data_IF_571722269238
#
_entry.id   IF_571722269238
#
_cell.length_a   1.000
_cell.length_b   1.000
_cell.length_c   1.000
_cell.angle_alpha   90.00
_cell.angle_beta   90.00
_cell.angle_gamma   90.00
#
_symmetry.space_group_name_H-M   'P 1'
#
loop_
_entity.id
_entity.type
_entity.pdbx_description
1 polymer ?
#
# COMPACT_ATOMS: atom_id res chain seq x y z
N UNK A 1 9.45 -11.62 20.55
CA UNK A 1 8.01 -10.53 21.49
C UNK A 1 6.88 -10.83 20.31
N UNK A 2 5.73 -9.97 20.79
CA UNK A 2 4.71 -10.08 19.65
C UNK A 2 4.50 -9.64 18.73
N UNK A 3 5.78 -8.65 18.29
CA UNK A 3 5.87 -7.77 16.78
C UNK A 3 6.78 -8.93 16.09
N UNK A 4 7.36 -9.96 16.48
CA UNK A 4 8.06 -11.07 15.65
C UNK A 4 7.00 -12.17 15.62
N UNK A 5 5.58 -11.96 15.96
CA UNK A 5 5.14 -13.61 15.89
C UNK A 5 3.63 -12.64 14.77
N UNK A 6 3.60 -11.25 15.14
CA UNK A 6 2.65 -10.52 13.72
C UNK A 6 3.55 -10.98 12.15
N UNK A 7 5.09 -10.60 12.75
CA UNK A 7 6.12 -10.37 10.95
C UNK A 7 5.94 -11.77 10.57
N UNK A 8 6.28 -12.71 11.98
CA UNK A 8 5.73 -14.36 11.08
C UNK A 8 5.02 -15.11 10.28
N UNK A 9 3.73 -14.02 10.91
CA UNK A 9 2.40 -14.58 9.72
C UNK A 9 1.70 -13.86 8.69
N UNK A 10 2.68 -12.14 8.79
CA UNK A 10 2.90 -12.30 7.48
C UNK A 10 3.94 -12.55 6.39
N UNK A 11 4.87 -13.16 6.67
CA UNK A 11 5.89 -13.88 6.28
C UNK A 11 5.69 -15.37 5.88
N UNK A 12 4.35 -15.67 6.53
CA UNK A 12 3.90 -17.13 6.49
C UNK A 12 2.78 -17.36 5.43
N UNK A 13 2.02 -16.17 5.13
CA UNK A 13 0.86 -15.74 4.71
C UNK A 13 1.86 -15.35 3.31
N UNK A 14 2.69 -14.98 2.70
CA UNK A 14 3.63 -14.84 2.08
C UNK A 14 3.84 -15.78 1.07
N UNK A 15 4.36 -16.59 1.98
CA UNK A 15 5.16 -18.02 1.77
C UNK A 15 4.12 -19.05 1.21
N UNK A 16 2.80 -18.95 2.19
CA UNK A 16 1.80 -19.96 0.98
C UNK A 16 0.62 -19.10 0.26
N UNK A 17 1.20 -17.57 -0.28
CA UNK A 17 0.69 -17.08 -1.58
C UNK A 17 1.29 -17.27 -2.76
N UNK A 18 2.70 -17.65 -2.52
CA UNK A 18 3.72 -18.57 -3.67
C UNK A 18 2.92 -19.64 -3.87
N UNK A 19 3.17 -20.72 -3.12
CA UNK A 19 2.51 -21.68 -2.67
C UNK A 19 1.67 -22.84 -3.42
N UNK A 20 0.87 -21.91 -3.33
CA UNK A 20 -0.72 -21.99 -3.52
C UNK A 20 -1.21 -21.28 -5.11
N UNK A 21 0.05 -20.49 -5.57
CA UNK A 21 0.02 -19.86 -6.96
C UNK A 21 -1.24 -18.92 -6.66
N UNK A 22 -1.46 -18.57 -5.81
CA UNK A 22 -2.23 -17.25 -5.92
C UNK A 22 -1.97 -16.02 -6.11
N UNK A 23 -0.58 -15.63 -6.17
CA UNK A 23 0.13 -14.47 -6.27
C UNK A 23 1.35 -14.56 -5.53
N UNK A 24 1.80 -12.80 -5.81
CA UNK A 24 3.59 -12.77 -5.48
C UNK A 24 3.73 -13.04 -4.06
N UNK A 25 5.26 -13.09 -3.58
CA UNK A 25 5.71 -13.14 -2.44
C UNK A 25 5.44 -12.27 -1.48
N UNK A 26 4.18 -11.34 -0.62
CA UNK A 26 4.24 -10.78 -0.01
C UNK A 26 2.82 -10.72 0.64
N UNK A 27 3.20 -10.85 1.91
CA UNK A 27 1.80 -10.41 2.72
C UNK A 27 1.63 -9.56 3.65
N UNK A 28 0.91 -9.28 4.67
CA UNK A 28 0.79 -7.87 4.94
C UNK A 28 -0.40 -8.09 6.42
N UNK A 29 -0.60 -7.61 7.44
CA UNK A 29 -1.08 -7.83 8.78
C UNK A 29 -1.07 -6.17 9.11
N UNK A 30 -2.34 -6.03 9.73
CA UNK A 30 -2.78 -4.25 10.02
C UNK A 30 -3.06 -4.78 11.93
N UNK A 31 -2.71 -4.78 12.51
CA UNK A 31 -2.71 -4.49 14.07
C UNK A 31 -3.46 -3.15 14.61
N UNK A 32 -4.20 -3.65 15.98
CA UNK A 32 -4.79 -2.18 16.72
C UNK A 32 -5.34 -2.75 17.86
N UNK A 33 -4.09 -2.31 18.90
CA UNK A 33 -4.40 -2.69 20.33
C UNK A 33 -4.14 -3.88 20.79
N UNK A 34 -2.70 -4.57 19.51
CA UNK A 34 -2.60 -5.99 20.18
C UNK A 34 -3.22 -7.00 19.46
N UNK A 35 -4.55 -6.86 18.68
CA UNK A 35 -5.48 -7.27 17.97
C UNK A 35 -5.13 -7.56 16.41
N UNK A 36 -5.11 -8.78 16.31
CA UNK A 36 -5.26 -8.64 14.01
C UNK A 36 -6.74 -7.97 13.55
N UNK A 37 -6.36 -7.04 12.56
CA UNK A 37 -7.73 -6.14 12.20
C UNK A 37 -7.73 -6.76 10.93
N UNK A 38 -7.03 -7.06 9.80
CA UNK A 38 -6.63 -7.95 9.04
C UNK A 38 -5.30 -8.25 8.50
N UNK A 39 -5.83 -9.63 7.76
CA UNK A 39 -4.34 -10.04 6.85
C UNK A 39 -4.47 -10.04 5.41
N UNK A 40 -3.54 -10.29 4.88
CA UNK A 40 -4.21 -10.46 3.26
C UNK A 40 -2.53 -10.57 2.77
N UNK A 41 -2.78 -10.94 1.40
CA UNK A 41 -1.51 -11.42 0.60
C UNK A 41 -1.87 -10.55 -0.77
N UNK A 42 -0.55 -10.57 -1.62
CA UNK A 42 -0.23 -10.69 -2.55
C UNK A 42 -1.61 -10.92 -3.88
N UNK A 43 -2.33 -10.23 -5.01
CA UNK A 43 -3.44 -10.91 -5.42
C UNK A 43 -3.48 -9.97 -6.79
N UNK A 44 -2.25 -9.70 -7.66
CA UNK A 44 -2.25 -8.93 -8.27
C UNK A 44 -2.99 -9.79 -10.00
N UNK A 45 -1.99 -11.06 -10.00
CA UNK A 45 -2.32 -12.05 -11.01
C UNK A 45 -3.89 -12.49 -10.88
N UNK A 46 -4.22 -13.00 -10.06
CA UNK A 46 -5.22 -13.58 -9.60
C UNK A 46 -6.96 -12.43 -9.86
N UNK A 47 -6.49 -11.85 -9.18
CA UNK A 47 -8.13 -10.47 -9.13
C UNK A 47 -7.60 -9.44 -10.18
N UNK A 48 -6.54 -9.55 -11.48
CA UNK A 48 -6.71 -8.89 -12.41
C UNK A 48 -6.42 -7.36 -12.02
N UNK A 49 -5.74 -6.89 -10.95
CA UNK A 49 -5.48 -5.66 -10.41
C UNK A 49 -4.16 -5.65 -9.95
N UNK A 50 -3.21 -4.13 -10.72
CA UNK A 50 -2.48 -3.76 -10.27
C UNK A 50 -1.75 -3.32 -9.47
N UNK A 51 -3.27 -3.08 -8.79
CA UNK A 51 -2.93 -2.14 -7.31
C UNK A 51 -3.20 -3.04 -5.82
N UNK A 52 -3.82 -4.38 -6.05
CA UNK A 52 -3.85 -5.79 -5.19
C UNK A 52 -2.68 -6.07 -4.58
N UNK A 53 -1.69 -5.20 -4.22
CA UNK A 53 -0.78 -5.36 -3.44
C UNK A 53 -1.20 -5.78 -1.88
N UNK A 54 -0.08 -6.14 -0.99
CA UNK A 54 -0.60 -6.95 0.13
C UNK A 54 -1.08 -6.33 1.42
N UNK A 55 -0.26 -5.14 1.28
CA UNK A 55 -0.32 -3.73 2.10
C UNK A 55 -1.52 -3.07 1.70
N UNK A 56 -1.84 -2.67 0.45
CA UNK A 56 -2.97 -2.07 -0.05
C UNK A 56 -4.62 -3.19 0.37
N UNK A 57 -4.52 -4.26 -0.38
CA UNK A 57 -5.43 -5.48 0.43
C UNK A 57 -5.59 -5.19 1.69
N UNK A 58 -4.67 -5.06 3.11
CA UNK A 58 -4.79 -5.33 4.14
C UNK A 58 -5.50 -3.78 4.64
N UNK A 59 -4.60 -2.85 3.87
CA UNK A 59 -5.32 -1.32 4.43
C UNK A 59 -7.38 -1.60 3.76
N UNK A 60 -7.26 -1.96 2.66
CA UNK A 60 -8.84 -2.47 2.04
C UNK A 60 -9.33 -2.81 3.08
N UNK A 61 -9.13 -4.27 3.52
CA UNK A 61 -9.96 -4.62 4.33
C UNK A 61 -10.01 -4.66 5.81
N UNK A 62 -9.08 -3.82 6.57
CA UNK A 62 -9.27 -3.16 7.84
C UNK A 62 -10.22 -1.78 7.45
N UNK A 63 -9.85 -1.09 6.36
CA UNK A 63 -10.95 -0.18 6.78
C UNK A 63 -12.26 -0.24 6.29
N UNK A 64 -12.51 -1.22 5.57
CA UNK A 64 -13.97 -2.26 5.48
C UNK A 64 -14.44 -2.59 6.75
N UNK A 65 -13.51 -2.90 7.25
CA UNK A 65 -14.02 -3.96 9.10
C UNK A 65 -13.78 -2.71 10.20
N UNK A 66 -13.06 -1.57 9.98
CA UNK A 66 -13.55 -0.52 10.62
C UNK A 66 -14.50 0.58 10.54
N UNK A 67 -15.32 0.14 9.44
CA UNK A 67 -15.97 1.50 9.03
C UNK A 67 -15.04 2.88 8.99
N UNK A 68 -14.13 3.09 8.34
CA UNK A 68 -13.12 3.84 8.59
C UNK A 68 -12.51 4.17 7.50
N UNK A 69 -11.90 5.46 6.97
CA UNK A 69 -10.87 5.18 5.95
C UNK A 69 -9.70 5.60 6.68
N UNK A 70 -9.59 5.91 7.35
CA UNK A 70 -8.92 6.40 8.78
C UNK A 70 -8.08 5.08 9.67
N UNK A 71 -6.83 4.92 9.66
CA UNK A 71 -6.05 3.65 10.04
C UNK A 71 -5.32 4.39 11.51
N UNK A 72 -5.61 5.70 11.72
CA UNK A 72 -4.62 5.92 13.11
C UNK A 72 -5.03 5.16 14.31
N UNK A 73 -3.15 4.75 14.95
CA UNK A 73 -3.28 3.85 15.43
C UNK A 73 -3.60 2.64 15.73
N UNK A 74 -3.65 2.14 14.43
CA UNK A 74 -2.99 0.96 13.63
C UNK A 74 -1.82 0.55 13.21
N UNK A 75 -1.19 -0.45 13.64
CA UNK A 75 0.12 -0.97 13.32
C UNK A 75 0.62 -2.02 11.79
N UNK A 76 0.84 -1.27 10.80
CA UNK A 76 0.87 -2.72 9.64
C UNK A 76 2.38 -3.07 10.26
N UNK A 77 2.18 -4.75 9.24
CA UNK A 77 3.63 -5.53 9.50
C UNK A 77 3.27 -5.78 8.11
N UNK A 78 4.33 -5.81 7.35
CA UNK A 78 4.76 -6.14 5.96
C UNK A 78 6.14 -7.17 5.88
N UNK A 79 6.16 -8.12 5.05
CA UNK A 79 6.82 -9.13 4.72
C UNK A 79 8.01 -8.49 4.10
N UNK A 80 7.91 -7.46 3.27
CA UNK A 80 8.86 -6.77 2.70
C UNK A 80 8.65 -5.20 2.39
N UNK A 81 9.63 -4.26 2.47
CA UNK A 81 9.24 -2.92 2.20
C UNK A 81 8.54 -2.27 1.44
N UNK A 82 7.78 -1.36 2.02
CA UNK A 82 6.34 -1.11 0.81
C UNK A 82 6.73 -0.36 -0.11
N UNK A 83 6.27 -0.66 -1.20
CA UNK A 83 6.42 -0.71 -2.83
C UNK A 83 6.07 1.11 -2.38
N UNK A 84 6.80 1.94 -3.95
CA UNK A 84 5.86 3.48 -3.92
C UNK A 84 5.14 3.66 -3.62
N UNK A 85 4.19 3.12 -4.18
CA UNK A 85 2.68 2.80 -4.22
C UNK A 85 2.10 2.62 -2.79
N UNK A 86 2.52 1.29 -2.28
CA UNK A 86 2.05 1.01 -1.10
C UNK A 86 2.27 1.83 0.00
N UNK A 87 3.61 2.17 0.27
CA UNK A 87 4.13 3.49 0.94
C UNK A 87 3.13 5.00 0.75
N UNK A 88 2.83 4.87 -0.37
CA UNK A 88 1.59 6.41 -0.33
C UNK A 88 0.14 5.80 0.27
N UNK A 89 0.21 4.75 -0.21
CA UNK A 89 -1.33 4.10 0.08
C UNK A 89 -1.44 4.39 2.19
N UNK A 90 -0.29 3.71 2.66
CA UNK A 90 0.26 4.02 3.83
C UNK A 90 -0.27 5.30 4.39
N UNK A 91 0.42 6.48 4.17
CA UNK A 91 0.19 7.51 4.22
C UNK A 91 -1.03 8.17 4.35
N UNK A 92 -1.61 8.07 3.31
CA UNK A 92 -2.98 7.96 3.43
C UNK A 92 -4.00 7.59 4.29
N UNK A 93 -3.58 6.43 4.24
CA UNK A 93 -4.46 5.17 5.36
C UNK A 93 -4.44 5.75 6.83
N UNK A 94 -2.84 6.61 7.05
CA UNK A 94 -2.63 7.75 8.41
C UNK A 94 -2.20 6.88 9.69
N UNK A 95 -1.68 5.31 8.87
CA UNK A 95 -0.75 4.40 10.08
C UNK A 95 -0.09 4.77 10.62
N UNK A 96 0.13 4.57 11.46
CA UNK A 96 1.65 5.37 12.60
C UNK A 96 2.73 4.95 12.72
N UNK A 97 2.32 3.47 12.58
CA UNK A 97 3.80 2.30 12.23
C UNK A 97 3.79 1.92 11.34
N UNK A 98 4.60 1.09 10.85
CA UNK A 98 5.12 0.13 9.69
C UNK A 98 6.31 -0.71 10.27
N UNK A 99 6.31 -2.18 10.23
CA UNK A 99 7.17 -3.03 10.74
C UNK A 99 7.14 -3.74 9.34
N UNK A 100 8.36 -4.09 8.63
CA UNK A 100 9.19 -4.58 7.76
C UNK A 100 10.12 -6.11 8.07
N UNK A 101 10.11 -7.13 7.21
CA UNK A 101 10.93 -7.96 7.11
C UNK A 101 12.22 -8.03 6.38
N UNK A 102 11.92 -8.44 4.85
CA UNK A 102 12.90 -8.47 3.81
C UNK A 102 12.78 -6.86 3.28
N UNK A 103 13.32 -6.03 2.31
CA UNK A 103 13.56 -5.37 1.71
C UNK A 103 13.63 -4.78 0.03
N UNK A 104 13.82 -3.52 -0.42
CA UNK A 104 13.37 -3.74 -1.58
C UNK A 104 14.48 -4.32 -2.71
N UNK A 105 15.98 -4.60 -2.47
CA UNK A 105 16.74 -4.96 -3.30
C UNK A 105 16.14 -6.38 -2.67
N UNK A 106 15.82 -7.38 -1.85
CA UNK A 106 15.79 -9.22 -2.34
C UNK A 106 14.15 -8.43 -3.21
N UNK A 107 13.10 -7.62 -3.03
CA UNK A 107 12.62 -8.25 -3.90
C UNK A 107 12.83 -7.69 -5.70
N UNK A 108 14.27 -6.49 -5.58
CA UNK A 108 14.57 -6.40 -6.89
C UNK A 108 15.55 -7.96 -7.68
N UNK A 109 16.21 -8.56 -6.87
CA UNK A 109 16.65 -10.05 -6.71
C UNK A 109 15.61 -10.65 -7.19
N UNK A 110 14.47 -10.83 -7.13
CA UNK A 110 13.51 -11.65 -7.29
C UNK A 110 12.90 -11.31 -8.58
N UNK A 111 13.06 -9.61 -9.00
CA UNK A 111 12.47 -9.38 -10.39
C UNK A 111 11.38 -8.95 -10.19
N UNK A 112 11.16 -8.03 -8.93
CA UNK A 112 10.24 -6.86 -9.03
C UNK A 112 10.95 -5.59 -9.16
N UNK A 113 10.21 -4.64 -9.82
CA UNK A 113 10.53 -3.47 -10.14
C UNK A 113 10.36 -2.51 -8.89
N UNK A 114 10.02 -2.85 -7.43
CA UNK A 114 10.09 -1.92 -6.26
C UNK A 114 11.10 -0.81 -6.40
N UNK A 115 12.05 -1.05 -6.84
CA UNK A 115 13.44 -0.66 -6.48
C UNK A 115 13.75 0.92 -8.09
N UNK A 116 12.95 0.26 -9.32
CA UNK A 116 12.94 0.76 -10.19
C UNK A 116 11.83 2.27 -9.81
N UNK A 117 11.01 1.52 -9.37
CA UNK A 117 9.59 3.03 -9.11
C UNK A 117 9.93 3.77 -8.12
N UNK A 118 11.39 3.61 -6.74
CA UNK A 118 11.56 3.98 -6.25
C UNK A 118 12.52 5.50 -7.16
N UNK A 119 13.52 5.05 -7.73
CA UNK A 119 14.14 5.70 -8.78
C UNK A 119 13.48 6.45 -9.75
N UNK A 120 12.33 6.16 -9.89
CA UNK A 120 11.42 6.74 -11.07
C UNK A 120 11.03 8.09 -10.27
N UNK A 121 10.29 8.25 -8.88
CA UNK A 121 9.65 8.58 -8.08
C UNK A 121 11.10 10.01 -7.35
N UNK A 122 12.12 9.50 -7.22
CA UNK A 122 13.46 10.73 -6.82
C UNK A 122 13.75 11.27 -8.14
N UNK A 123 13.44 11.16 -9.48
CA UNK A 123 13.66 11.80 -10.46
C UNK A 123 12.53 12.92 -10.98
N UNK A 124 13.34 14.08 -11.07
CA UNK A 124 12.83 15.46 -11.31
C UNK A 124 11.89 15.05 -12.25
N UNK A 125 10.10 15.63 -12.21
CA UNK A 125 9.08 15.71 -13.33
C UNK A 125 10.03 15.19 -14.60
N UNK A 126 10.50 15.80 -15.03
CA UNK A 126 10.16 15.58 -16.52
C UNK A 126 11.36 14.86 -17.00
N UNK A 127 12.05 14.42 -15.92
CA UNK A 127 13.13 12.86 -16.44
C UNK A 127 12.62 11.93 -16.44
N UNK A 128 11.05 11.69 -15.43
CA UNK A 128 10.19 10.09 -15.47
C UNK A 128 10.00 9.78 -16.77
N UNK A 129 10.17 8.20 -16.79
CA UNK A 129 9.72 7.72 -18.14
C UNK A 129 8.10 7.95 -18.35
N UNK A 130 7.39 8.18 -17.20
CA UNK A 130 6.11 8.73 -18.08
C UNK A 130 5.86 9.97 -17.42
N UNK A 131 5.52 11.02 -18.84
CA UNK A 131 5.21 12.08 -18.67
C UNK A 131 3.97 12.43 -19.07
N UNK A 132 3.24 13.06 -17.45
CA UNK A 132 1.58 13.77 -17.87
C UNK A 132 1.82 14.62 -18.67
N UNK A 133 0.62 14.95 -19.44
CA UNK A 133 0.57 15.28 -20.65
C UNK A 133 -0.69 16.43 -20.37
N UNK A 134 -1.04 17.97 -19.82
CA UNK A 134 -1.88 18.97 -19.46
C UNK A 134 -2.58 19.15 -20.79
N UNK A 135 -3.83 18.61 -20.46
CA UNK A 135 -4.87 19.52 -20.87
C UNK A 135 -6.24 19.91 -20.27
N UNK A 136 -6.55 20.93 -20.84
CA UNK A 136 -7.82 21.79 -20.48
C UNK A 136 -7.26 22.20 -18.66
N UNK A 137 -5.78 22.97 -18.70
CA UNK A 137 -5.19 23.05 -17.33
C UNK A 137 -6.29 24.63 -16.58
N UNK A 138 -6.81 25.17 -18.20
CA UNK A 138 -7.92 26.72 -16.97
C UNK A 138 -9.01 26.10 -16.43
N UNK A 139 -9.71 24.84 -16.87
CA UNK A 139 -10.75 24.03 -16.70
C UNK A 139 -10.59 22.68 -15.50
N UNK A 140 -9.68 22.55 -15.75
CA UNK A 140 -8.90 21.70 -14.83
C UNK A 140 -8.96 21.89 -13.04
N UNK A 141 -9.41 23.39 -12.80
CA UNK A 141 -9.10 23.76 -11.86
C UNK A 141 -10.84 23.79 -10.77
N UNK A 142 -11.63 23.38 -11.86
CA UNK A 142 -13.28 23.02 -11.22
C UNK A 142 -13.40 21.92 -10.55
N UNK A 143 -13.07 21.39 -10.06
CA UNK A 143 -13.33 20.08 -8.98
C UNK A 143 -12.59 21.08 -8.06
N UNK A 144 -11.76 21.43 -7.45
CA UNK A 144 -11.07 21.88 -6.54
C UNK A 144 -11.81 23.18 -6.02
N UNK A 145 -12.53 24.22 -7.41
CA UNK A 145 -13.29 24.91 -6.50
C UNK A 145 -14.35 24.59 -6.36
N UNK A 146 -15.45 23.27 -6.51
CA UNK A 146 -16.35 22.85 -6.04
C UNK A 146 -16.02 22.18 -4.67
N UNK A 147 -14.96 21.50 -4.10
CA UNK A 147 -14.56 21.24 -2.80
C UNK A 147 -14.51 22.03 -2.31
N UNK A 148 -13.62 23.26 -2.49
CA UNK A 148 -13.47 24.19 -1.50
C UNK A 148 -14.92 24.63 -1.18
N UNK A 149 -15.84 25.14 -1.91
CA UNK A 149 -17.00 25.55 -1.75
C UNK A 149 -18.18 24.40 -1.08
N UNK A 150 -17.97 23.15 -1.36
CA UNK A 150 -18.81 22.46 -0.35
C UNK A 150 -18.70 22.39 1.11
N UNK A 151 -19.60 23.31 1.79
CA UNK A 151 -19.75 23.52 3.39
C UNK A 151 -19.71 21.50 4.25
N UNK A 152 -20.62 20.43 3.66
CA UNK A 152 -20.38 19.73 4.18
C UNK A 152 -19.12 18.41 3.83
N UNK A 153 -18.45 18.94 3.20
CA UNK A 153 -16.94 18.18 2.92
C UNK A 153 -16.45 17.29 3.66
N UNK A 154 -15.90 16.08 3.43
CA UNK A 154 -15.18 15.05 4.62
C UNK A 154 -13.69 15.17 3.97
N UNK A 155 -12.77 15.91 4.71
CA UNK A 155 -11.48 15.58 4.59
C UNK A 155 -10.83 14.63 4.37
N UNK A 156 -10.13 14.30 3.94
CA UNK A 156 -9.06 12.73 4.04
C UNK A 156 -7.75 13.05 3.72
#
# INVERSE_FOLDING_TARGET
MKEDQFMQLAIDLATHNVESGKGGPFGAIIVKDGAIISKACNSVTSTNDPTAHAEVNAIREACNKLHTFDLAGCELYTSCEPCPMCLAAIYWSRIEKVYVSANQHDAAEAGFDDAFLYTEFALPKEKRSIQPITLLAKLGKAPFKAWMAKENKIPY
#
